data_IF_436863121489
#
_entry.id   IF_436863121489
#
_cell.length_a   1.000
_cell.length_b   1.000
_cell.length_c   1.000
_cell.angle_alpha   90.00
_cell.angle_beta   90.00
_cell.angle_gamma   90.00
#
_symmetry.space_group_name_H-M   'P 1'
#
loop_
_entity.id
_entity.type
_entity.pdbx_description
1 polymer ?
#
# COMPACT_ATOMS: atom_id res chain seq x y z
N UNK A 1 6.88 15.38 -17.11
CA UNK A 1 5.50 14.64 -15.90
C UNK A 1 4.64 15.20 -16.15
N UNK A 2 3.61 14.54 -16.54
CA UNK A 2 2.40 14.66 -16.70
C UNK A 2 1.77 14.97 -15.07
N UNK A 3 0.98 15.83 -15.29
CA UNK A 3 -0.47 16.24 -13.91
C UNK A 3 -0.92 14.92 -13.70
N UNK A 4 -0.70 14.15 -13.96
CA UNK A 4 -0.92 12.58 -13.52
C UNK A 4 -0.16 11.91 -12.66
N UNK A 5 1.44 12.37 -13.04
CA UNK A 5 2.39 11.39 -12.70
C UNK A 5 2.74 12.20 -11.59
N UNK A 6 2.86 13.38 -11.50
CA UNK A 6 2.71 14.23 -10.52
C UNK A 6 1.43 13.89 -8.77
N UNK A 7 0.37 13.48 -9.19
CA UNK A 7 -0.26 12.97 -8.43
C UNK A 7 0.03 11.58 -7.99
N UNK A 8 0.40 10.45 -8.91
CA UNK A 8 0.48 9.54 -8.59
C UNK A 8 2.46 9.87 -7.29
N UNK A 9 3.02 10.30 -7.71
CA UNK A 9 4.34 10.65 -6.77
C UNK A 9 4.00 11.34 -5.93
N UNK A 10 3.16 12.46 -5.46
CA UNK A 10 2.34 13.00 -4.33
C UNK A 10 1.91 11.56 -3.74
N UNK A 11 0.88 11.05 -4.25
CA UNK A 11 0.03 9.78 -3.71
C UNK A 11 1.10 8.92 -2.97
N UNK A 12 2.69 8.57 -3.63
CA UNK A 12 3.41 7.78 -2.99
C UNK A 12 4.02 7.99 -1.68
N UNK A 13 4.09 9.35 -0.88
CA UNK A 13 4.57 9.93 0.32
C UNK A 13 3.41 9.40 1.20
N UNK A 14 1.97 9.12 1.16
CA UNK A 14 0.68 9.20 1.96
C UNK A 14 0.82 7.30 2.27
N UNK A 15 0.85 6.78 3.17
CA UNK A 15 0.65 5.70 3.95
C UNK A 15 -0.43 4.86 2.72
N UNK A 16 0.13 3.50 2.40
CA UNK A 16 -0.32 2.37 1.58
C UNK A 16 -2.30 2.38 2.53
N UNK A 17 -2.40 2.37 2.92
CA UNK A 17 -3.97 2.72 3.64
C UNK A 17 -4.74 3.21 2.81
N UNK A 18 -4.27 5.04 3.22
CA UNK A 18 -4.99 6.21 2.46
C UNK A 18 -5.00 5.96 1.14
N UNK A 19 -3.99 5.34 0.53
CA UNK A 19 -3.63 5.15 -1.16
C UNK A 19 -4.94 4.48 -1.53
N UNK A 20 -5.28 3.14 -0.61
CA UNK A 20 -6.31 2.23 -0.80
C UNK A 20 -7.36 2.65 -1.01
N UNK A 21 -7.96 3.91 -0.37
CA UNK A 21 -9.15 4.63 -0.22
C UNK A 21 -9.31 6.26 -1.56
N UNK A 22 -7.90 6.43 -1.90
CA UNK A 22 -8.00 7.27 -2.58
C UNK A 22 -9.20 7.85 -3.75
N UNK A 23 -9.11 8.88 -3.81
CA UNK A 23 -10.34 9.26 -5.84
C UNK A 23 -10.11 8.18 -6.84
N UNK A 24 -8.79 8.70 -6.95
CA UNK A 24 -7.68 8.07 -8.12
C UNK A 24 -8.01 6.86 -8.64
N UNK A 25 -8.18 5.76 -9.20
CA UNK A 25 -8.23 4.70 -9.74
C UNK A 25 -6.85 4.24 -9.83
N UNK A 26 -6.13 5.15 -10.49
CA UNK A 26 -4.74 4.60 -10.56
C UNK A 26 -3.81 4.27 -9.04
N UNK A 27 -4.42 5.65 -8.50
CA UNK A 27 -3.27 5.53 -6.88
C UNK A 27 -4.14 4.33 -6.01
N UNK A 28 -4.95 4.13 -6.57
CA UNK A 28 -5.65 2.83 -5.78
C UNK A 28 -4.81 1.29 -6.22
N UNK A 29 -4.54 1.78 -7.74
CA UNK A 29 -3.90 0.41 -8.28
C UNK A 29 -2.95 0.17 -7.62
N UNK A 30 -1.57 1.25 -7.76
CA UNK A 30 -0.18 1.29 -7.40
C UNK A 30 -0.40 0.92 -6.19
N UNK A 31 -1.71 1.21 -5.43
CA UNK A 31 -1.63 0.69 -3.67
C UNK A 31 -2.16 -0.28 -3.57
N UNK A 32 -2.50 -1.35 -4.50
CA UNK A 32 -2.94 -2.76 -4.52
C UNK A 32 -1.69 -3.21 -4.59
N UNK A 33 -1.24 -2.84 -6.28
CA UNK A 33 -0.41 -3.80 -6.63
C UNK A 33 1.13 -3.57 -5.28
N UNK A 34 1.40 -3.04 -4.64
CA UNK A 34 2.54 -2.14 -3.66
C UNK A 34 2.20 -3.44 -2.39
N UNK A 35 1.03 -3.27 -2.28
CA UNK A 35 0.47 -4.65 -1.39
C UNK A 35 0.67 -5.73 -1.89
N UNK A 36 0.37 -5.99 -2.73
CA UNK A 36 0.55 -7.15 -2.99
C UNK A 36 2.21 -7.90 -3.14
N UNK A 37 3.23 -6.72 -3.85
CA UNK A 37 4.49 -7.16 -3.42
C UNK A 37 4.96 -7.28 -2.06
N UNK A 38 4.06 -6.82 -1.27
CA UNK A 38 4.60 -6.85 0.53
C UNK A 38 4.18 -8.16 0.96
N UNK A 39 3.03 -8.55 0.61
CA UNK A 39 2.30 -9.73 1.10
C UNK A 39 3.28 -10.77 0.11
N UNK A 40 3.77 -10.62 -1.23
CA UNK A 40 4.98 -12.09 -1.41
C UNK A 40 6.00 -11.40 -1.23
N UNK A 41 6.40 -11.06 -0.46
CA UNK A 41 7.98 -10.79 -0.16
C UNK A 41 7.85 -11.42 1.39
N UNK A 42 6.25 -11.92 2.13
CA UNK A 42 6.49 -12.51 3.16
C UNK A 42 6.73 -13.85 3.07
N UNK A 43 7.85 -14.71 3.20
CA UNK A 43 8.04 -16.09 3.13
C UNK A 43 8.42 -16.91 4.32
N UNK A 44 8.22 -15.98 5.58
CA UNK A 44 8.35 -16.60 6.76
C UNK A 44 7.17 -16.09 7.60
N UNK A 45 6.39 -17.50 8.18
CA UNK A 45 5.26 -17.57 9.37
C UNK A 45 5.36 -16.43 10.66
N UNK A 46 6.87 -16.33 10.65
CA UNK A 46 7.66 -15.50 11.72
C UNK A 46 7.78 -13.98 11.63
N UNK A 47 7.61 -13.32 10.19
CA UNK A 47 8.02 -12.45 10.05
C UNK A 47 7.64 -11.44 10.39
N UNK A 48 8.27 -10.41 10.92
CA UNK A 48 7.61 -9.49 11.49
C UNK A 48 6.68 -8.25 11.24
N UNK A 49 6.68 -8.28 9.86
CA UNK A 49 5.89 -7.62 8.76
C UNK A 49 4.42 -8.45 8.80
N UNK A 50 4.00 -9.55 9.01
CA UNK A 50 2.73 -9.85 9.85
C UNK A 50 2.02 -9.77 10.48
N UNK A 51 2.84 -9.43 12.13
CA UNK A 51 2.62 -8.97 13.46
C UNK A 51 1.99 -7.72 12.85
N UNK A 52 2.65 -6.50 12.05
CA UNK A 52 2.25 -4.88 11.86
C UNK A 52 0.78 -5.34 11.34
N UNK A 53 0.52 -6.33 10.31
CA UNK A 53 -1.06 -6.49 9.39
C UNK A 53 -2.09 -6.92 10.75
N UNK A 54 -1.52 -7.87 11.80
CA UNK A 54 -2.43 -8.43 12.79
C UNK A 54 -2.49 -8.01 13.54
N UNK A 55 -1.57 -7.04 14.65
CA UNK A 55 -1.96 -6.18 15.28
C UNK A 55 -2.58 -4.96 15.77
N UNK A 56 -2.36 -4.50 14.28
CA UNK A 56 -3.48 -3.00 13.79
C UNK A 56 -4.81 -3.32 13.73
N UNK A 57 -5.04 -5.06 13.69
CA UNK A 57 -6.62 -5.44 13.24
C UNK A 57 -7.05 -6.36 14.78
N UNK A 58 -7.04 -5.00 16.01
CA UNK A 58 -7.91 -5.48 17.11
C UNK A 58 -9.71 -4.91 16.61
N UNK A 59 -10.21 -5.92 16.30
CA UNK A 59 -11.86 -5.85 16.28
C UNK A 59 -12.32 -5.29 17.77
#
# INVERSE_FOLDING_TARGET
MSEEEKLLQEAKKLPWEERLFHKNWKVRNEAHIDLAALCDSISDPKDPCIREFVCRSVF
#
